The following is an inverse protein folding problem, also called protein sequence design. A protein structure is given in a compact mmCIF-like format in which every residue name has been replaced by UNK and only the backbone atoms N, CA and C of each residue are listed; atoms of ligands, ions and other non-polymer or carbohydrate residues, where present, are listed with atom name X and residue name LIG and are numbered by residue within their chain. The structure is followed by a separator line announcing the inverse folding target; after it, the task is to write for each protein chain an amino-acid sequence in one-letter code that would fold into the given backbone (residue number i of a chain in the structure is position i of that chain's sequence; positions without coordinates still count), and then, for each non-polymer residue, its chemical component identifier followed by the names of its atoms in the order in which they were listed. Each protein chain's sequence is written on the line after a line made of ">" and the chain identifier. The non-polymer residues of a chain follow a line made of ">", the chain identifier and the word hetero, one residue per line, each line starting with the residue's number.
data_IF_034134221396
#
_entry.id   IF_034134221396
#
_cell.length_a   1.000
_cell.length_b   1.000
_cell.length_c   1.000
_cell.angle_alpha   90.00
_cell.angle_beta   90.00
_cell.angle_gamma   90.00
#
_symmetry.space_group_name_H-M   'P 1'
#
loop_
_entity.id
_entity.type
_entity.pdbx_description
1 polymer ?
#
# COMPACT_ATOMS: atom_id res chain seq x y z
N UNK A 1 -25.94 16.05 4.69
CA UNK A 1 -25.67 14.70 5.70
C UNK A 1 -25.11 13.37 4.15
N UNK A 2 -24.21 12.63 4.77
CA UNK A 2 -23.69 11.61 3.84
C UNK A 2 -24.31 10.64 3.90
N UNK A 3 -24.23 10.11 2.68
CA UNK A 3 -25.02 9.48 2.27
C UNK A 3 -24.67 7.90 2.76
N UNK A 4 -25.08 6.80 3.40
CA UNK A 4 -24.56 5.56 4.38
C UNK A 4 -23.66 4.66 3.14
N UNK A 5 -24.25 4.62 2.20
CA UNK A 5 -22.98 4.47 0.61
C UNK A 5 -21.55 4.79 0.83
N UNK A 6 -21.99 6.05 0.93
CA UNK A 6 -20.26 6.83 0.38
C UNK A 6 -19.79 6.71 1.92
N UNK A 7 -20.14 6.92 3.17
CA UNK A 7 -19.28 6.30 3.97
C UNK A 7 -18.71 4.91 3.98
N UNK A 8 -19.44 3.86 3.66
CA UNK A 8 -18.96 2.65 3.55
C UNK A 8 -17.96 2.53 2.28
N UNK A 9 -17.61 3.38 1.61
CA UNK A 9 -16.99 3.22 0.80
C UNK A 9 -15.77 4.03 1.15
N UNK A 10 -15.92 4.70 1.89
CA UNK A 10 -14.56 5.97 1.93
C UNK A 10 -13.74 5.26 3.77
N UNK A 11 -14.31 4.20 4.13
CA UNK A 11 -14.08 3.19 5.35
C UNK A 11 -12.96 2.04 4.47
N UNK A 12 -13.77 1.78 3.67
CA UNK A 12 -13.29 0.82 3.41
C UNK A 12 -11.56 1.16 2.25
N UNK A 13 -11.96 2.19 1.84
CA UNK A 13 -10.37 2.74 0.55
C UNK A 13 -9.63 3.16 1.85
N UNK A 14 -9.92 3.39 3.30
CA UNK A 14 -9.12 3.87 4.16
C UNK A 14 -8.50 2.65 4.61
N UNK A 15 -9.35 1.77 5.24
CA UNK A 15 -8.59 0.65 5.63
C UNK A 15 -7.95 -0.24 4.45
N UNK A 16 -8.11 -0.27 3.78
CA UNK A 16 -6.86 -0.77 2.36
C UNK A 16 -6.10 0.23 2.45
N UNK A 17 -5.84 1.37 2.40
CA UNK A 17 -4.63 2.02 2.04
C UNK A 17 -4.34 2.12 3.73
N UNK A 18 -4.73 2.04 4.73
CA UNK A 18 -3.77 1.70 6.41
C UNK A 18 -3.19 0.16 6.18
N UNK A 19 -3.86 -0.66 5.52
CA UNK A 19 -3.26 -2.22 5.30
C UNK A 19 -1.99 -2.12 4.86
N UNK A 20 -2.05 -1.54 2.96
CA UNK A 20 -0.84 -1.02 2.65
C UNK A 20 0.15 -0.24 3.09
N UNK A 21 -0.32 0.49 3.47
CA UNK A 21 0.82 1.77 4.65
C UNK A 21 1.82 0.54 5.53
N UNK A 22 0.76 0.03 6.39
CA UNK A 22 1.59 -1.19 7.35
C UNK A 22 2.49 -1.58 6.87
N UNK A 23 1.54 -2.60 5.97
CA UNK A 23 2.89 -3.84 5.83
C UNK A 23 4.14 -2.89 4.98
N UNK A 24 3.57 -2.03 4.29
CA UNK A 24 5.50 -1.04 3.75
C UNK A 24 6.45 -0.77 4.80
N UNK A 25 5.89 -0.15 5.74
CA UNK A 25 6.18 0.79 6.81
C UNK A 25 6.87 -0.61 7.94
N UNK A 26 5.79 -1.89 7.94
CA UNK A 26 6.00 -2.26 8.96
C UNK A 26 7.90 -3.60 9.12
N UNK A 27 8.73 -3.33 7.86
CA UNK A 27 9.47 -3.63 7.12
C UNK A 27 11.02 -2.77 7.97
N UNK A 28 10.22 -1.70 8.32
CA UNK A 28 11.82 -0.95 8.71
C UNK A 28 11.79 -1.24 10.05
N UNK A 29 11.24 -1.21 11.31
CA UNK A 29 11.42 -1.67 12.85
C UNK A 29 12.28 -3.43 12.65
N UNK A 30 11.95 -4.10 11.49
CA UNK A 30 12.55 -5.51 11.75
C UNK A 30 13.41 -5.85 11.04
N UNK A 31 14.19 -4.85 9.92
CA UNK A 31 15.03 -4.46 9.58
C UNK A 31 16.64 -4.93 10.38
N UNK A 32 17.01 -4.63 11.91
CA UNK A 32 18.03 -5.46 12.73
C UNK A 32 17.60 -6.97 12.16
N UNK A 33 16.27 -7.45 12.18
CA UNK A 33 15.99 -8.56 12.73
C UNK A 33 16.76 -9.38 11.69
N UNK A 34 16.42 -8.72 10.12
CA UNK A 34 16.80 -9.80 9.18
C UNK A 34 18.06 -9.59 8.79
N UNK A 35 18.82 -8.55 9.32
CA UNK A 35 20.52 -8.34 9.15
C UNK A 35 21.17 -9.24 10.01
N UNK A 36 20.43 -9.64 11.69
CA UNK A 36 20.79 -11.08 12.36
C UNK A 36 20.86 -12.19 11.76
N UNK A 37 19.45 -12.22 11.14
CA UNK A 37 18.40 -13.62 10.39
C UNK A 37 19.22 -13.98 9.57
N UNK A 38 19.52 -13.13 8.77
CA UNK A 38 20.13 -13.94 6.74
C UNK A 38 21.77 -13.37 6.69
N UNK A 39 22.36 -12.52 8.34
CA UNK A 39 24.07 -12.61 8.27
C UNK A 39 23.92 -11.63 6.77
N UNK A 40 23.16 -10.78 6.26
CA UNK A 40 23.38 -9.63 5.15
C UNK A 40 23.85 -8.55 5.71
N UNK A 41 24.78 -7.28 4.89
CA UNK A 41 24.66 -5.99 5.22
C UNK A 41 23.51 -5.09 5.21
N UNK A 42 23.07 -4.14 6.44
CA UNK A 42 22.45 -3.39 6.74
C UNK A 42 22.03 -2.73 5.57
N UNK A 43 22.65 -2.53 4.82
CA UNK A 43 22.23 -1.48 3.26
C UNK A 43 21.75 -2.27 2.32
N UNK A 44 21.74 -3.73 2.72
CA UNK A 44 21.37 -4.73 1.38
C UNK A 44 19.60 -4.43 2.06
N UNK A 45 19.66 -4.58 3.39
CA UNK A 45 18.30 -4.97 3.95
C UNK A 45 17.43 -3.19 3.99
N UNK A 46 18.28 -2.18 3.92
CA UNK A 46 17.77 -1.02 3.71
C UNK A 46 17.36 -0.63 2.07
N UNK A 47 18.08 -1.01 1.24
CA UNK A 47 17.62 -0.76 -0.24
C UNK A 47 16.96 -2.20 -0.66
N UNK A 48 16.49 -3.37 -0.24
CA UNK A 48 15.05 -4.30 -0.44
C UNK A 48 14.05 -3.18 0.74
N UNK A 49 13.96 -3.39 1.30
CA UNK A 49 12.60 -2.34 2.10
C UNK A 49 12.28 -1.26 0.94
N UNK A 50 13.28 -0.12 0.72
CA UNK A 50 13.10 1.13 -0.05
C UNK A 50 12.44 0.41 -1.23
N UNK A 51 12.87 -0.53 -2.50
CA UNK A 51 12.71 -1.03 -3.83
C UNK A 51 11.19 -1.67 -3.47
N UNK A 52 10.83 -2.12 -2.30
CA UNK A 52 9.70 -2.55 -2.05
C UNK A 52 8.59 -1.26 -1.90
N UNK A 53 8.71 -0.30 -1.32
CA UNK A 53 7.96 0.61 -0.94
C UNK A 53 8.30 1.77 -2.42
N UNK A 54 9.05 1.66 -3.33
CA UNK A 54 8.92 2.42 -5.06
C UNK A 54 8.14 1.39 -5.40
N UNK A 55 8.22 -0.17 -5.27
CA UNK A 55 7.26 -0.65 -6.49
C UNK A 55 5.78 -0.59 -5.92
N UNK A 56 5.60 -0.69 -4.42
CA UNK A 56 4.32 -0.13 -3.89
C UNK A 56 4.16 1.07 -4.37
N UNK A 57 4.44 2.21 -4.06
CA UNK A 57 3.88 3.76 -4.79
C UNK A 57 4.06 3.51 -6.74
N UNK A 58 4.75 3.13 -7.23
CA UNK A 58 4.82 2.97 -8.06
C UNK A 58 2.89 2.31 -8.99
N UNK A 59 2.43 0.99 -8.52
CA UNK A 59 1.54 0.44 -8.46
C UNK A 59 0.58 0.90 -7.78
N UNK A 60 0.66 1.77 -6.97
CA UNK A 60 -0.68 2.55 -6.60
C UNK A 60 -1.12 3.33 -7.72
N UNK A 61 -0.28 4.36 -8.62
CA UNK A 61 -1.26 4.47 -9.28
C UNK A 61 -1.85 3.98 -11.11
N UNK A 62 -0.85 2.52 -11.09
CA UNK A 62 -1.87 1.65 -11.70
C UNK A 62 -3.23 1.34 -11.51
N UNK A 63 -3.39 1.07 -9.79
CA UNK A 63 -4.46 0.76 -9.17
C UNK A 63 -5.32 1.80 -9.19
N UNK A 64 -4.66 2.82 -8.78
CA UNK A 64 -5.65 4.39 -8.66
C UNK A 64 -6.12 4.69 -10.20
N UNK A 65 -5.33 4.34 -11.36
CA UNK A 65 -5.98 4.48 -13.00
C UNK A 65 -6.83 3.20 -13.02
N UNK A 66 -6.57 2.01 -12.79
CA UNK A 66 -7.90 1.06 -12.69
C UNK A 66 -9.31 1.50 -11.83
N UNK A 67 -9.04 1.76 -10.89
CA UNK A 67 -10.21 2.51 -10.13
C UNK A 67 -10.95 3.28 -10.44
N UNK A 68 -10.92 4.35 -11.09
CA UNK A 68 -11.18 5.55 -12.14
C UNK A 68 -12.27 5.11 -12.80
N UNK A 69 -11.22 3.49 -14.15
CA UNK A 69 -12.18 2.97 -15.06
C UNK A 69 -13.07 1.70 -14.31
N UNK A 70 -13.33 1.86 -13.31
CA UNK A 70 -14.80 0.97 -12.87
C UNK A 70 -15.20 1.81 -12.49
N UNK A 71 -15.15 2.80 -11.97
CA UNK A 71 -16.05 4.25 -11.07
C UNK A 71 -16.91 4.36 -12.54
N UNK A 72 -16.27 4.79 -13.52
CA UNK A 72 -16.86 5.31 -14.73
C UNK A 72 -17.68 3.91 -15.35
N UNK A 73 -17.47 2.58 -14.97
CA UNK A 73 -18.58 1.46 -15.74
C UNK A 73 -20.02 1.88 -14.67
N UNK A 74 -20.24 2.22 -13.10
CA UNK A 74 -20.88 2.44 -12.59
C UNK A 74 -22.11 3.69 -12.71
N UNK A 75 -21.39 4.96 -13.15
CA UNK A 75 -22.18 6.41 -13.41
C UNK A 75 -22.78 6.37 -14.44
N UNK A 76 -22.65 5.39 -15.44
CA UNK A 76 -23.53 4.76 -16.38
C UNK A 76 -24.33 3.64 -16.82
N UNK A 77 -24.77 2.93 -15.40
CA UNK A 77 -25.66 1.87 -14.75
C UNK A 77 -26.32 2.34 -13.67
#
# INVERSE_FOLDING_TARGET
>A
MVSSGVLTRMIFVTVLHFIEDFFVSFLNPLGPYFVERFQVSPRSVAVAISTIAAVSAVTQIFFGYLSDGIEKKWFYL
#
